data_IF_132714934281
#
_entry.id   IF_132714934281
#
_cell.length_a   1.000
_cell.length_b   1.000
_cell.length_c   1.000
_cell.angle_alpha   90.00
_cell.angle_beta   90.00
_cell.angle_gamma   90.00
#
_symmetry.space_group_name_H-M   'P 1'
#
loop_
_entity.id
_entity.type
_entity.pdbx_description
1 polymer ?
#
# COMPACT_ATOMS: atom_id res chain seq x y z
N UNK A 1 -13.39 -24.69 -2.10
CA UNK A 1 -14.44 -24.25 -0.56
C UNK A 1 -13.54 -23.31 0.58
N UNK A 2 -12.29 -23.96 1.09
CA UNK A 2 -11.83 -22.86 1.72
C UNK A 2 -11.51 -21.94 1.50
N UNK A 3 -10.69 -21.97 0.42
CA UNK A 3 -10.13 -20.79 0.03
C UNK A 3 -11.19 -19.59 -0.23
N UNK A 4 -12.39 -19.64 -1.12
CA UNK A 4 -13.76 -18.86 -0.90
C UNK A 4 -14.20 -18.25 0.06
N UNK A 5 -14.19 -19.26 1.24
CA UNK A 5 -14.66 -18.42 2.76
C UNK A 5 -13.61 -17.77 3.08
N UNK A 6 -12.20 -17.57 2.96
CA UNK A 6 -11.61 -16.95 3.16
C UNK A 6 -11.79 -15.27 2.47
N UNK A 7 -11.39 -15.71 1.07
CA UNK A 7 -12.10 -14.09 0.41
C UNK A 7 -12.82 -14.08 1.04
N UNK A 8 -14.14 -14.11 1.32
CA UNK A 8 -14.92 -13.83 1.55
C UNK A 8 -15.41 -13.27 3.12
N UNK A 9 -14.50 -13.97 4.00
CA UNK A 9 -14.86 -12.93 5.28
C UNK A 9 -13.34 -12.29 5.28
N UNK A 10 -12.83 -12.73 4.55
CA UNK A 10 -11.59 -11.44 5.26
C UNK A 10 -11.36 -10.71 3.88
N UNK A 11 -12.12 -10.06 3.18
CA UNK A 11 -12.93 -9.12 2.55
C UNK A 11 -13.62 -8.32 2.82
N UNK A 12 -14.53 -9.49 4.14
CA UNK A 12 -15.51 -8.18 4.80
C UNK A 12 -14.61 -7.74 6.14
N UNK A 13 -13.74 -7.77 6.16
CA UNK A 13 -12.66 -7.78 7.66
C UNK A 13 -11.72 -6.08 7.13
N UNK A 14 -11.03 -6.33 5.92
CA UNK A 14 -10.58 -5.53 5.04
C UNK A 14 -11.23 -3.90 4.73
N UNK A 15 -10.14 -2.78 5.34
CA UNK A 15 -10.58 -1.34 5.01
C UNK A 15 -11.13 -1.14 3.72
N UNK A 16 -10.23 -1.91 2.68
CA UNK A 16 -10.29 -1.84 1.22
C UNK A 16 -11.35 -2.92 0.90
N UNK A 17 -12.05 -3.57 1.10
CA UNK A 17 -12.85 -5.10 1.26
C UNK A 17 -12.69 -6.02 -0.01
N UNK A 18 -13.37 -6.46 -0.41
CA UNK A 18 -12.99 -7.71 -1.50
C UNK A 18 -12.09 -6.81 -3.03
N UNK A 19 -12.00 -5.98 -3.31
CA UNK A 19 -11.17 -4.89 -4.24
C UNK A 19 -9.94 -5.20 -4.16
N UNK A 20 -9.75 -4.57 -2.87
CA UNK A 20 -8.24 -5.20 -2.21
C UNK A 20 -7.84 -6.62 -2.47
N UNK A 21 -8.68 -7.42 -1.93
CA UNK A 21 -7.77 -8.77 -2.27
C UNK A 21 -7.93 -9.51 -3.51
N UNK A 22 -8.87 -8.65 -4.06
CA UNK A 22 -8.98 -8.93 -5.69
C UNK A 22 -7.63 -8.78 -6.54
N UNK A 23 -7.46 -7.10 -5.79
CA UNK A 23 -6.11 -6.82 -6.89
C UNK A 23 -4.74 -7.38 -6.31
N UNK A 24 -4.53 -7.61 -4.94
CA UNK A 24 -3.74 -8.33 -4.50
C UNK A 24 -3.61 -10.15 -5.33
N UNK A 25 -4.44 -10.96 -5.71
CA UNK A 25 -4.53 -11.77 -6.16
C UNK A 25 -3.92 -11.65 -7.31
N UNK A 26 -4.64 -11.09 -8.43
CA UNK A 26 -4.45 -10.45 -9.69
C UNK A 26 -2.87 -10.14 -9.86
N UNK A 27 -2.34 -9.86 -8.85
CA UNK A 27 -0.99 -9.40 -8.96
C UNK A 27 0.00 -10.20 -8.80
N UNK A 28 -0.38 -10.84 -7.74
CA UNK A 28 0.33 -12.33 -7.31
C UNK A 28 -0.07 -13.47 -8.91
N UNK A 29 -1.13 -13.22 -9.24
CA UNK A 29 -1.38 -14.12 -10.49
C UNK A 29 -0.50 -13.92 -11.67
N UNK A 30 -0.48 -12.43 -11.91
CA UNK A 30 0.45 -11.77 -12.94
C UNK A 30 1.75 -12.46 -12.61
N UNK A 31 2.53 -12.24 -11.68
CA UNK A 31 3.56 -12.40 -11.57
C UNK A 31 4.11 -13.45 -11.58
N UNK A 32 3.21 -14.71 -10.99
CA UNK A 32 3.41 -16.15 -11.74
C UNK A 32 3.50 -16.53 -12.76
N UNK A 33 2.14 -15.67 -13.51
CA UNK A 33 2.36 -15.82 -14.77
C UNK A 33 1.78 -14.47 -15.84
N UNK A 34 2.65 -14.15 -16.25
CA UNK A 34 2.26 -13.10 -16.98
C UNK A 34 1.14 -12.96 -17.83
N UNK A 35 0.06 -12.51 -17.93
CA UNK A 35 -1.21 -12.49 -18.49
C UNK A 35 -1.95 -11.40 -18.72
N UNK A 36 -2.46 -10.79 -19.69
CA UNK A 36 -3.00 -9.72 -20.40
C UNK A 36 -4.46 -9.90 -19.31
N UNK A 37 -5.06 -11.11 -19.26
CA UNK A 37 -6.17 -11.39 -18.01
C UNK A 37 -6.06 -11.14 -16.68
N UNK A 38 -4.87 -11.60 -16.00
CA UNK A 38 -4.53 -11.14 -15.36
C UNK A 38 -4.38 -9.20 -14.69
N UNK A 39 -3.31 -8.87 -15.63
CA UNK A 39 -3.43 -7.56 -15.89
C UNK A 39 -4.55 -6.67 -16.00
N UNK A 40 -5.46 -6.86 -16.86
CA UNK A 40 -6.93 -6.01 -16.82
C UNK A 40 -8.01 -6.53 -15.48
N UNK A 41 -7.78 -8.07 -14.79
CA UNK A 41 -8.17 -8.15 -13.54
C UNK A 41 -7.74 -7.11 -12.00
N UNK A 42 -5.79 -6.87 -12.42
CA UNK A 42 -5.93 -6.08 -11.55
C UNK A 42 -5.94 -4.39 -12.08
N UNK A 43 -6.49 -4.31 -13.36
CA UNK A 43 -6.38 -2.48 -13.15
C UNK A 43 -8.11 -2.55 -13.12
N UNK A 44 -9.08 -3.31 -13.51
CA UNK A 44 -10.42 -3.19 -13.06
C UNK A 44 -10.88 -3.11 -11.76
N UNK A 45 -9.67 -4.29 -10.76
CA UNK A 45 -10.04 -4.55 -9.16
C UNK A 45 -9.23 -2.93 -8.78
N UNK A 46 -8.42 -2.18 -8.99
CA UNK A 46 -7.85 -1.15 -8.95
C UNK A 46 -9.25 0.09 -9.11
N UNK A 47 -9.41 0.10 -10.25
CA UNK A 47 -10.48 0.81 -10.41
C UNK A 47 -11.68 0.41 -9.92
N UNK A 48 -11.94 -0.34 -9.01
CA UNK A 48 -13.24 -0.77 -8.26
C UNK A 48 -13.17 -0.51 -6.72
N UNK A 49 -11.36 0.14 -6.41
CA UNK A 49 -11.43 0.44 -5.28
C UNK A 49 -11.41 1.98 -5.29
N UNK A 50 -11.75 2.64 -6.32
CA UNK A 50 -12.53 3.79 -6.60
C UNK A 50 -13.78 3.87 -5.50
N UNK A 51 -14.66 2.87 -5.56
CA UNK A 51 -16.40 3.13 -5.40
C UNK A 51 -15.55 2.90 -4.01
N UNK A 52 -15.00 2.64 -2.74
CA UNK A 52 -14.61 2.85 -1.52
C UNK A 52 -13.96 4.09 -1.28
N UNK A 53 -12.91 4.45 -1.64
CA UNK A 53 -12.22 5.83 -1.32
C UNK A 53 -12.62 7.01 -1.98
N UNK A 54 -13.55 6.98 -2.84
CA UNK A 54 -13.80 7.93 -4.00
C UNK A 54 -12.59 8.52 -4.66
N UNK A 55 -11.85 8.59 -4.86
CA UNK A 55 -10.27 8.52 -5.47
C UNK A 55 -10.19 7.78 -6.03
N UNK A 56 -9.36 8.15 -7.75
CA UNK A 56 -8.50 7.87 -8.40
C UNK A 56 -7.60 8.04 -8.17
N UNK A 57 -6.63 8.59 -7.60
CA UNK A 57 -5.83 8.22 -7.22
C UNK A 57 -4.27 6.74 -7.14
N UNK A 58 -5.46 6.33 -6.96
CA UNK A 58 -5.00 4.59 -6.78
C UNK A 58 -4.81 4.13 -7.94
N UNK A 59 -5.08 4.57 -9.45
CA UNK A 59 -4.70 4.13 -10.62
C UNK A 59 -3.54 5.00 -11.21
N UNK A 60 -3.28 6.10 -10.49
CA UNK A 60 -1.74 6.80 -10.65
C UNK A 60 -0.62 5.81 -10.03
N UNK A 61 -0.69 4.65 -9.11
CA UNK A 61 0.48 4.37 -8.58
C UNK A 61 0.56 3.02 -9.46
N UNK A 62 -0.30 2.51 -11.07
CA UNK A 62 -0.26 1.81 -11.36
C UNK A 62 0.86 1.87 -12.65
N UNK A 63 1.12 3.18 -13.34
CA UNK A 63 1.53 4.00 -14.07
C UNK A 63 3.15 4.03 -13.63
N UNK A 64 3.21 4.80 -12.25
CA UNK A 64 4.63 4.92 -11.60
C UNK A 64 4.72 3.80 -11.50
N UNK A 65 4.43 2.74 -10.91
CA UNK A 65 4.93 1.19 -10.51
C UNK A 65 5.98 0.61 -11.97
N UNK A 66 5.11 0.77 -13.08
CA UNK A 66 5.14 0.49 -14.45
C UNK A 66 6.44 1.24 -15.05
N UNK A 67 6.77 2.48 -14.85
CA UNK A 67 7.61 3.02 -14.62
C UNK A 67 8.84 2.90 -13.77
N UNK A 68 8.59 2.37 -12.54
CA UNK A 68 10.15 2.03 -11.70
C UNK A 68 10.55 0.59 -12.10
N UNK A 69 9.34 0.01 -12.87
CA UNK A 69 10.08 -1.46 -13.10
C UNK A 69 10.71 -1.64 -14.31
N UNK A 70 10.62 -0.32 -15.33
CA UNK A 70 11.50 0.06 -16.32
C UNK A 70 12.97 0.83 -15.50
N UNK A 71 13.35 1.28 -14.75
CA UNK A 71 14.59 1.41 -13.98
C UNK A 71 14.89 0.40 -12.96
N UNK A 72 16.03 -0.25 -13.70
CA UNK A 72 16.70 -1.19 -12.52
C UNK A 72 17.76 -0.31 -11.56
N UNK A 73 16.57 0.38 -10.43
CA UNK A 73 17.34 0.81 -9.26
C UNK A 73 18.22 -0.36 -8.43
N UNK A 74 19.53 -0.54 -8.78
CA UNK A 74 20.20 -1.71 -7.30
C UNK A 74 20.15 -1.27 -6.51
N UNK A 75 19.25 -0.81 -5.56
CA UNK A 75 19.40 -0.36 -4.34
C UNK A 75 20.15 -2.11 -3.27
N UNK A 76 21.01 -1.37 -2.50
CA UNK A 76 21.86 -2.63 -1.51
C UNK A 76 20.75 -2.48 -0.70
N UNK A 77 20.58 -3.29 -0.18
CA UNK A 77 19.43 -4.09 1.03
C UNK A 77 19.48 -3.47 2.14
N UNK A 78 19.13 -2.31 2.50
CA UNK A 78 19.71 -1.39 3.67
C UNK A 78 18.75 -1.56 4.54
N UNK A 79 18.69 -2.84 5.29
CA UNK A 79 17.93 -3.28 6.56
C UNK A 79 17.86 -2.68 7.21
N UNK A 80 19.26 -2.09 7.91
CA UNK A 80 18.80 -0.83 9.21
C UNK A 80 18.67 0.26 8.54
N UNK A 81 18.42 0.86 7.68
CA UNK A 81 17.69 1.69 7.28
C UNK A 81 16.35 2.34 7.79
N UNK A 82 15.51 1.52 7.43
CA UNK A 82 14.18 1.63 8.00
C UNK A 82 14.12 1.80 10.01
N UNK A 83 14.75 0.31 10.62
CA UNK A 83 15.39 0.59 11.64
C UNK A 83 15.61 1.65 12.94
N UNK A 84 16.96 2.42 11.86
CA UNK A 84 17.36 3.34 12.36
C UNK A 84 16.39 5.18 11.95
N UNK A 85 16.10 4.88 10.91
CA UNK A 85 15.26 6.24 10.76
C UNK A 85 13.60 6.15 11.37
N UNK A 86 13.16 5.10 11.24
CA UNK A 86 12.04 5.05 12.75
C UNK A 86 11.95 5.67 14.07
N UNK A 87 12.86 4.61 15.42
CA UNK A 87 13.48 5.19 16.19
C UNK A 87 13.63 7.04 16.64
N UNK A 88 14.56 7.21 15.31
CA UNK A 88 15.05 8.21 15.02
C UNK A 88 14.14 9.75 14.38
N UNK A 89 12.87 8.87 13.89
CA UNK A 89 11.94 10.06 13.20
C UNK A 89 11.16 10.55 14.48
N UNK A 90 10.51 9.01 15.43
CA UNK A 90 10.03 9.65 16.65
C UNK A 90 10.69 10.11 17.52
N UNK A 91 11.94 9.73 18.05
CA UNK A 91 12.80 10.85 19.00
C UNK A 91 12.54 12.31 18.38
N UNK A 92 12.68 12.68 17.16
CA UNK A 92 12.96 14.05 16.58
C UNK A 92 11.08 14.44 16.55
N UNK A 93 10.24 13.74 16.42
CA UNK A 93 9.21 14.49 16.80
C UNK A 93 8.84 14.47 18.79
N UNK A 94 9.24 13.49 19.18
CA UNK A 94 9.00 13.67 20.33
C UNK A 94 9.76 15.36 21.22
N UNK A 95 10.82 15.30 20.51
CA UNK A 95 11.78 16.13 21.03
C UNK A 95 11.51 17.81 20.68
N UNK A 96 10.88 17.88 19.35
CA UNK A 96 9.83 18.89 18.94
C UNK A 96 8.24 19.26 19.65
N UNK A 97 7.81 17.87 20.15
CA UNK A 97 6.74 17.74 21.28
C UNK A 97 7.44 18.65 22.45
N UNK A 98 8.59 19.22 22.86
CA UNK A 98 8.83 19.31 24.23
C UNK A 98 8.84 20.77 24.18
N UNK A 99 9.65 21.36 23.04
CA UNK A 99 9.33 23.25 22.96
C UNK A 99 7.83 23.53 22.63
N UNK A 100 7.23 22.57 21.88
CA UNK A 100 5.42 23.19 21.52
C UNK A 100 4.67 22.87 23.00
N UNK A 101 4.82 21.71 23.25
CA UNK A 101 4.32 22.02 24.48
C UNK A 101 4.76 23.12 25.58
N UNK A 102 5.53 23.75 25.51
CA UNK A 102 5.88 24.58 26.59
C UNK A 102 5.53 26.06 26.04
N UNK A 103 5.33 26.21 24.36
CA UNK A 103 4.44 26.44 23.89
C UNK A 103 3.16 27.29 23.90
N UNK A 104 2.47 26.37 24.60
CA UNK A 104 0.53 26.27 24.97
C UNK A 104 0.27 25.46 23.83
N UNK A 105 0.69 24.58 23.01
CA UNK A 105 0.25 23.85 22.00
C UNK A 105 -0.08 22.74 22.42
N UNK A 106 -0.98 22.32 23.06
CA UNK A 106 -1.79 21.27 23.26
C UNK A 106 -2.37 20.41 22.29
N UNK A 107 -1.64 19.35 21.60
CA UNK A 107 -1.37 18.35 20.91
C UNK A 107 -2.42 17.53 22.13
N UNK A 108 -3.75 17.46 21.43
CA UNK A 108 -4.88 16.20 22.17
C UNK A 108 -4.60 15.08 20.68
#
# INVERSE_FOLDING_TARGET
AAAGVVFLVGGSSVEYWWPAVAFGLAVWSYTRRPSWSAAAVAVLACAALWFINRNLWALAALPVLFLASRVDVRVPRLRWAFYAYYPLHLAALWLIRIPMSKAGYLFF
#
